data_IF_662910302125
#
_entry.id   IF_662910302125
#
_cell.length_a   1.000
_cell.length_b   1.000
_cell.length_c   1.000
_cell.angle_alpha   90.00
_cell.angle_beta   90.00
_cell.angle_gamma   90.00
#
_symmetry.space_group_name_H-M   'P 1'
#
loop_
_entity.id
_entity.type
_entity.pdbx_description
1 polymer ?
#
# COMPACT_ATOMS: atom_id res chain seq x y z
N UNK A 1 4.69 23.23 20.64
CA UNK A 1 6.08 21.92 21.15
C UNK A 1 5.10 21.09 20.00
N UNK A 2 4.14 20.80 20.47
CA UNK A 2 3.44 19.62 19.98
C UNK A 2 2.77 19.54 18.76
N UNK A 3 2.78 20.69 18.10
CA UNK A 3 2.10 20.46 16.52
C UNK A 3 3.29 19.99 15.74
N UNK A 4 4.68 20.96 16.16
CA UNK A 4 5.95 20.72 14.92
C UNK A 4 6.18 18.76 15.49
N UNK A 5 6.02 18.31 16.42
CA UNK A 5 5.84 17.23 16.84
C UNK A 5 5.04 16.33 16.22
N UNK A 6 3.68 16.36 16.39
CA UNK A 6 3.06 15.97 15.03
C UNK A 6 3.41 15.96 13.64
N UNK A 7 3.44 16.94 13.04
CA UNK A 7 3.86 16.99 11.73
C UNK A 7 5.08 16.19 11.47
N UNK A 8 6.16 16.04 12.32
CA UNK A 8 7.02 15.23 12.12
C UNK A 8 6.66 13.80 12.92
N UNK A 9 5.99 13.11 13.46
CA UNK A 9 5.33 11.89 13.71
C UNK A 9 4.85 11.48 11.98
N UNK A 10 4.11 12.33 11.41
CA UNK A 10 3.66 12.23 10.13
C UNK A 10 4.21 12.16 8.85
N UNK A 11 5.33 12.40 8.97
CA UNK A 11 6.26 12.42 8.07
C UNK A 11 6.89 11.00 8.18
N UNK A 12 7.22 10.68 9.85
CA UNK A 12 8.06 9.41 9.95
C UNK A 12 6.76 8.33 9.82
N UNK A 13 5.89 8.15 10.69
CA UNK A 13 4.75 7.08 10.28
C UNK A 13 4.51 6.97 8.40
N UNK A 14 4.12 8.21 7.60
CA UNK A 14 4.43 8.10 5.84
C UNK A 14 5.77 7.04 5.60
N UNK A 15 6.79 7.84 5.85
CA UNK A 15 7.83 7.11 5.61
C UNK A 15 8.30 5.14 5.90
N UNK A 16 7.54 5.08 7.27
CA UNK A 16 7.15 3.99 7.80
C UNK A 16 6.28 3.14 6.89
N UNK A 17 5.42 3.79 6.81
CA UNK A 17 4.26 2.72 6.12
C UNK A 17 4.59 2.84 4.63
N UNK A 18 5.39 3.51 4.29
CA UNK A 18 5.96 3.51 2.61
C UNK A 18 7.09 2.32 2.39
N UNK A 19 7.78 2.23 3.07
CA UNK A 19 8.63 1.25 3.27
C UNK A 19 7.85 -0.37 4.00
N UNK A 20 7.35 -0.40 4.87
CA UNK A 20 6.19 -1.48 4.91
C UNK A 20 5.69 -1.75 3.48
N UNK A 21 4.96 -1.17 3.11
CA UNK A 21 4.39 -1.69 1.75
C UNK A 21 4.91 -2.41 0.71
N UNK A 22 6.55 -1.59 0.99
CA UNK A 22 7.54 -2.00 -0.47
C UNK A 22 7.55 -3.37 -0.10
N UNK A 23 7.96 -3.75 1.38
CA UNK A 23 8.01 -4.83 1.71
C UNK A 23 7.27 -6.07 1.65
N UNK A 24 6.01 -5.62 2.35
CA UNK A 24 4.75 -6.26 1.87
C UNK A 24 4.69 -7.18 0.70
N UNK A 25 4.98 -5.88 -0.68
CA UNK A 25 4.54 -6.28 -1.69
C UNK A 25 5.84 -7.04 -2.06
N UNK A 26 6.97 -7.23 -1.91
CA UNK A 26 8.04 -7.60 -2.07
C UNK A 26 7.70 -9.11 -1.43
N UNK A 27 7.25 -9.24 -0.25
CA UNK A 27 6.81 -10.44 0.00
C UNK A 27 5.73 -11.41 -0.02
N UNK A 28 4.71 -10.66 -0.76
CA UNK A 28 3.77 -11.28 -1.36
C UNK A 28 4.23 -11.89 -2.40
N UNK A 29 5.29 -11.42 -3.58
CA UNK A 29 5.67 -11.72 -4.33
C UNK A 29 6.31 -12.81 -4.29
N UNK A 30 7.45 -13.14 -3.39
CA UNK A 30 8.04 -14.81 -3.12
C UNK A 30 7.49 -15.15 -2.46
N UNK A 31 6.05 -15.09 -1.82
CA UNK A 31 5.06 -15.97 -1.17
C UNK A 31 4.32 -16.76 -2.27
N UNK A 32 4.64 -16.25 -3.18
CA UNK A 32 3.64 -16.64 -4.51
C UNK A 32 4.31 -17.59 -5.62
N UNK A 33 5.64 -17.02 -5.50
CA UNK A 33 6.67 -18.01 -6.23
C UNK A 33 7.06 -18.98 -5.29
N UNK A 34 7.20 -19.15 -4.09
CA UNK A 34 7.67 -20.47 -3.45
C UNK A 34 6.29 -21.52 -3.51
N UNK A 35 4.65 -20.60 -3.15
CA UNK A 35 3.62 -21.88 -2.98
C UNK A 35 3.10 -21.94 -4.31
N UNK A 36 2.72 -21.35 -5.54
CA UNK A 36 2.51 -21.94 -6.82
C UNK A 36 3.94 -21.99 -7.72
N UNK A 37 4.95 -22.10 -7.61
CA UNK A 37 6.35 -22.54 -8.07
C UNK A 37 5.81 -21.60 -9.71
N UNK A 38 5.92 -20.19 -9.54
CA UNK A 38 5.64 -19.29 -10.65
C UNK A 38 6.65 -19.03 -11.65
N UNK A 39 6.67 -19.13 -12.61
CA UNK A 39 7.04 -19.19 -13.64
C UNK A 39 6.61 -17.57 -14.70
N UNK A 40 7.71 -17.66 -15.67
CA UNK A 40 7.16 -16.20 -16.36
C UNK A 40 6.20 -16.40 -16.88
N UNK A 41 5.03 -17.35 -17.35
CA UNK A 41 4.18 -17.64 -18.12
C UNK A 41 2.84 -17.51 -17.34
N UNK A 42 3.21 -17.96 -15.75
CA UNK A 42 1.83 -17.93 -14.79
C UNK A 42 2.06 -16.35 -14.51
N UNK A 43 2.94 -16.06 -14.49
CA UNK A 43 2.84 -14.57 -14.05
C UNK A 43 2.13 -14.09 -15.11
N UNK A 44 2.64 -14.09 -16.32
CA UNK A 44 1.70 -13.08 -17.78
C UNK A 44 0.33 -13.48 -17.58
N UNK A 45 -0.08 -14.81 -17.44
CA UNK A 45 -1.88 -15.07 -17.14
C UNK A 45 -2.08 -14.55 -15.89
N UNK A 46 -1.30 -14.54 -14.71
CA UNK A 46 -1.77 -13.86 -13.72
C UNK A 46 -2.31 -12.61 -13.84
N UNK A 47 -1.22 -11.87 -14.62
CA UNK A 47 -1.42 -10.26 -14.80
C UNK A 47 -2.43 -9.74 -15.71
N UNK A 48 -2.49 -11.06 -17.31
CA UNK A 48 -3.31 -10.49 -17.99
C UNK A 48 -4.74 -10.78 -17.43
N UNK A 49 -4.85 -11.97 -16.37
CA UNK A 49 -6.11 -12.60 -16.07
C UNK A 49 -7.43 -11.23 -15.67
N UNK A 50 -8.49 -11.40 -15.96
CA UNK A 50 -9.64 -10.66 -16.28
C UNK A 50 -9.30 -8.99 -16.87
N UNK A 51 -8.19 -9.17 -17.55
CA UNK A 51 -8.25 -7.99 -18.81
C UNK A 51 -6.97 -6.55 -16.89
N UNK A 52 -6.18 -7.40 -16.47
CA UNK A 52 -5.50 -6.77 -15.39
C UNK A 52 -5.70 -6.69 -13.74
N UNK A 53 -7.13 -7.48 -14.20
CA UNK A 53 -7.90 -7.68 -12.59
C UNK A 53 -6.64 -8.37 -11.46
N UNK A 54 -5.75 -9.22 -11.80
CA UNK A 54 -4.32 -10.21 -10.88
C UNK A 54 -3.62 -8.96 -10.67
N UNK A 55 -3.17 -7.60 -11.91
CA UNK A 55 -2.04 -6.76 -11.08
C UNK A 55 -2.55 -5.97 -10.54
N UNK A 56 -3.85 -5.63 -10.32
CA UNK A 56 -4.46 -4.75 -9.52
C UNK A 56 -4.76 -5.46 -8.07
N UNK A 57 -5.04 -6.76 -7.78
CA UNK A 57 -5.31 -7.38 -6.72
C UNK A 57 -3.78 -7.42 -6.31
N UNK A 58 -2.65 -7.53 -6.82
CA UNK A 58 -1.19 -7.77 -6.44
C UNK A 58 -0.65 -7.05 -5.71
N UNK A 59 -1.14 -5.53 -6.23
CA UNK A 59 -0.84 -4.13 -5.17
C UNK A 59 -1.72 -3.97 -4.21
N UNK A 60 -3.12 -3.81 -4.41
CA UNK A 60 -4.08 -3.25 -3.84
C UNK A 60 -3.82 -4.56 -2.46
N UNK A 61 -4.14 -5.95 -2.28
CA UNK A 61 -3.65 -6.32 -1.53
C UNK A 61 -2.90 -6.60 -0.64
N UNK A 62 -1.50 -6.35 -0.67
CA UNK A 62 -0.42 -5.62 0.54
C UNK A 62 -0.46 -4.16 0.62
N UNK A 63 -1.52 -3.82 0.05
CA UNK A 63 -1.66 -2.36 0.59
C UNK A 63 -2.89 -2.17 1.32
N UNK A 64 -3.82 -2.74 1.47
CA UNK A 64 -4.82 -3.24 2.08
C UNK A 64 -4.58 -3.62 3.92
N UNK A 65 -3.56 -4.28 3.84
CA UNK A 65 -3.11 -4.96 5.12
C UNK A 65 -1.73 -3.69 5.38
N UNK A 66 -1.23 -3.22 4.44
CA UNK A 66 -0.80 -1.88 5.12
C UNK A 66 -1.52 -1.26 5.84
N UNK A 67 -2.74 -0.74 5.38
CA UNK A 67 -3.15 0.44 6.25
C UNK A 67 -3.71 -0.17 7.19
N UNK A 68 -4.15 -1.40 7.34
CA UNK A 68 -4.52 -2.21 9.20
C UNK A 68 -3.47 -1.81 9.95
N UNK A 69 -2.37 -1.88 9.59
CA UNK A 69 -0.93 -2.22 10.40
C UNK A 69 -1.13 -1.06 10.79
N UNK A 70 -0.53 0.37 9.57
CA UNK A 70 -0.48 1.19 10.10
C UNK A 70 -1.68 2.03 10.95
N UNK A 71 -2.63 1.91 11.21
CA UNK A 71 -3.54 2.07 12.20
C UNK A 71 -3.29 1.98 13.40
N UNK A 72 -2.92 0.82 13.58
CA UNK A 72 -2.02 0.04 14.37
C UNK A 72 -0.97 0.77 15.39
N UNK A 73 -0.53 0.67 14.47
CA UNK A 73 1.40 1.43 14.55
C UNK A 73 1.33 3.01 14.95
N UNK A 74 0.34 3.64 14.48
CA UNK A 74 0.17 5.30 14.54
C UNK A 74 -0.45 5.38 16.01
N UNK A 75 -1.75 4.90 16.11
CA UNK A 75 -2.66 4.21 17.30
C UNK A 75 -1.28 4.39 18.52
N UNK A 76 -0.37 2.92 18.22
CA UNK A 76 0.42 3.24 19.85
C UNK A 76 1.42 4.01 19.84
N UNK A 77 2.05 4.79 18.47
CA UNK A 77 2.73 6.12 18.14
C UNK A 77 2.13 6.93 19.16
N UNK A 78 0.55 7.66 18.58
CA UNK A 78 0.37 8.49 19.04
C UNK A 78 0.03 8.59 20.82
N UNK A 79 -0.46 7.38 21.45
CA UNK A 79 -0.28 6.93 22.61
C UNK A 79 0.61 7.71 23.60
N UNK A 80 1.58 6.93 23.42
CA UNK A 80 3.32 7.14 23.73
C UNK A 80 3.40 8.38 23.49
N UNK A 81 3.25 8.84 22.55
CA UNK A 81 3.60 10.81 22.59
C UNK A 81 2.25 11.49 23.03
N UNK A 82 1.40 11.23 24.09
CA UNK A 82 0.37 11.34 24.91
C UNK A 82 -0.14 12.66 24.00
N UNK A 83 -0.81 12.13 22.93
CA UNK A 83 -1.32 12.82 22.05
C UNK A 83 -3.41 12.71 22.50
N UNK A 84 -3.27 13.72 22.59
CA UNK A 84 -4.62 13.72 23.11
C UNK A 84 -5.91 13.00 22.11
N UNK A 85 -5.61 12.95 20.78
CA UNK A 85 -6.66 13.04 19.73
C UNK A 85 -6.05 12.02 18.93
N UNK A 86 -5.20 10.71 19.43
CA UNK A 86 -4.26 9.89 19.45
C UNK A 86 -5.40 8.80 18.22
N UNK A 87 -7.00 8.45 17.71
CA UNK A 87 -7.34 8.05 17.71
C UNK A 87 -7.80 8.87 16.24
N UNK A 88 -8.27 9.97 16.22
CA UNK A 88 -8.45 10.98 15.51
C UNK A 88 -6.63 11.19 14.29
N UNK A 89 -6.25 11.57 14.91
CA UNK A 89 -4.87 11.36 14.65
C UNK A 89 -3.86 10.17 13.60
N UNK A 90 -4.74 9.10 14.23
CA UNK A 90 -4.57 7.65 13.49
C UNK A 90 -4.98 7.69 12.30
N UNK A 91 -6.47 7.78 12.18
CA UNK A 91 -7.36 7.79 11.25
C UNK A 91 -7.15 8.86 9.92
N UNK A 92 -6.37 10.07 10.45
CA UNK A 92 -6.15 11.06 9.14
C UNK A 92 -4.68 10.37 8.60
N UNK A 93 -3.83 9.35 9.41
CA UNK A 93 -2.40 8.83 8.58
C UNK A 93 -3.33 7.88 7.40
N UNK A 94 -3.99 7.25 8.00
CA UNK A 94 -4.73 5.90 6.93
C UNK A 94 -5.59 6.54 5.98
N UNK A 95 -6.22 8.13 6.14
CA UNK A 95 -6.97 8.91 5.24
C UNK A 95 -5.70 9.05 3.97
N UNK A 96 -4.87 10.00 4.63
CA UNK A 96 -3.62 10.43 3.69
C UNK A 96 -3.23 9.23 3.22
N UNK A 97 -2.66 8.43 3.46
CA UNK A 97 -2.39 7.35 2.69
C UNK A 97 -3.11 6.58 1.41
N UNK A 98 -4.17 6.97 2.06
CA UNK A 98 -5.60 6.03 0.77
C UNK A 98 -5.68 6.98 -0.04
N UNK A 99 -5.66 8.31 0.19
CA UNK A 99 -5.94 9.44 -0.87
C UNK A 99 -5.07 9.36 -1.56
N UNK A 100 -3.44 8.96 -0.95
CA UNK A 100 -2.26 8.78 -2.31
C UNK A 100 -2.60 7.55 -3.66
N UNK A 101 -3.56 6.46 -2.65
CA UNK A 101 -3.79 5.39 -4.06
C UNK A 101 -4.50 5.77 -4.40
N UNK A 102 -5.69 6.85 -3.84
CA UNK A 102 -6.87 7.13 -4.89
C UNK A 102 -6.34 7.94 -6.19
N UNK A 103 -5.44 8.72 -6.01
CA UNK A 103 -5.19 9.80 -6.97
C UNK A 103 -4.14 8.92 -7.68
N UNK A 104 -3.20 8.09 -7.00
CA UNK A 104 -2.13 7.01 -8.06
C UNK A 104 -2.51 5.91 -8.91
N UNK A 105 -3.42 5.44 -7.93
CA UNK A 105 -4.28 4.44 -8.91
C UNK A 105 -4.63 4.63 -10.09
N UNK A 106 -5.63 5.74 -10.45
CA UNK A 106 -6.45 5.46 -11.77
C UNK A 106 -4.96 6.19 -12.77
N UNK A 107 -4.06 6.67 -12.53
CA UNK A 107 -2.78 6.71 -13.37
C UNK A 107 -2.23 5.03 -13.99
N UNK A 108 -2.11 4.34 -12.74
CA UNK A 108 -1.88 3.40 -13.58
C UNK A 108 -2.38 2.19 -13.88
N UNK A 109 -3.89 2.61 -14.08
CA UNK A 109 -4.78 1.93 -14.53
C UNK A 109 -5.23 2.29 -16.27
N UNK A 110 -4.41 3.53 -16.60
CA UNK A 110 -4.17 4.06 -17.66
C UNK A 110 -3.38 3.14 -18.59
N UNK A 111 -2.50 3.30 -17.94
CA UNK A 111 -1.08 2.86 -18.91
C UNK A 111 -1.08 1.45 -18.63
N UNK A 112 -1.61 0.69 -17.91
CA UNK A 112 -1.29 -0.25 -17.56
C UNK A 112 -2.56 -0.97 -18.81
N UNK A 113 -3.31 -0.93 -19.06
CA UNK A 113 -4.79 -0.46 -20.23
C UNK A 113 -3.90 -0.20 -21.59
N UNK A 114 -3.47 0.69 -21.13
CA UNK A 114 -2.66 1.50 -23.06
C UNK A 114 -1.38 0.15 -23.67
N UNK A 115 -0.87 0.03 -22.55
CA UNK A 115 0.42 -1.51 -23.02
C UNK A 115 -0.24 -2.46 -23.15
N UNK A 116 -1.72 -3.11 -22.75
CA UNK A 116 -1.99 -4.54 -22.52
C UNK A 116 -2.69 -3.82 -24.05
N UNK A 117 -3.08 -2.99 -24.15
CA UNK A 117 -3.62 -3.30 -25.83
C UNK A 117 -2.83 -2.87 -27.26
N UNK A 118 -1.43 -2.09 -26.89
CA UNK A 118 -0.45 -1.92 -27.84
C UNK A 118 0.32 -3.65 -28.13
N UNK A 119 -0.07 -4.46 -27.22
CA UNK A 119 0.73 -5.74 -27.58
C UNK A 119 -0.13 -6.62 -27.68
N UNK A 120 -2.02 -6.62 -28.33
CA UNK A 120 -2.62 -7.73 -28.93
C UNK A 120 -3.00 -7.11 -30.36
#
# INVERSE_FOLDING_TARGET
>A
MDILLFIISYILLDIIGSVFYVGALLLSFKLLKMIFNMNADKWNALFKSGKGVGFYFMMLFPYLIMLVVMFSVSKVWFELINFEYSVLGSLSVVILLTLIVIFAFPKLRDIVNNKLQEND
#
